data_IF_482122875583
#
_entry.id   IF_482122875583
#
_cell.length_a   1.000
_cell.length_b   1.000
_cell.length_c   1.000
_cell.angle_alpha   90.00
_cell.angle_beta   90.00
_cell.angle_gamma   90.00
#
_symmetry.space_group_name_H-M   'P 1'
#
loop_
_entity.id
_entity.type
_entity.pdbx_description
1 polymer ?
#
# COMPACT_ATOMS: atom_id res chain seq x y z
N UNK A 1 10.76 16.66 14.24
CA UNK A 1 9.73 17.18 13.47
C UNK A 1 8.98 17.76 14.87
N UNK A 2 7.83 18.68 14.04
CA UNK A 2 7.03 19.22 15.32
C UNK A 2 5.80 18.31 15.75
N UNK A 3 5.36 18.25 17.06
CA UNK A 3 4.15 17.49 17.47
C UNK A 3 2.89 18.01 16.32
N UNK A 4 2.92 18.89 15.64
CA UNK A 4 1.94 19.91 14.71
C UNK A 4 2.07 18.76 13.46
N UNK A 5 2.99 18.54 13.20
CA UNK A 5 3.59 17.83 11.74
C UNK A 5 2.84 16.54 11.31
N UNK A 6 3.27 15.82 13.01
CA UNK A 6 2.74 14.45 13.15
C UNK A 6 0.91 13.95 13.24
N UNK A 7 0.62 15.60 14.11
CA UNK A 7 -0.94 15.29 14.16
C UNK A 7 -1.50 15.58 12.47
N UNK A 8 -1.05 16.04 12.04
CA UNK A 8 -1.75 16.59 10.50
C UNK A 8 -1.67 15.42 9.38
N UNK A 9 -0.57 14.90 9.84
CA UNK A 9 -0.32 13.38 9.25
C UNK A 9 -1.65 12.36 9.40
N UNK A 10 -1.62 12.16 10.86
CA UNK A 10 -2.59 10.92 11.09
C UNK A 10 -4.26 11.05 11.31
N UNK A 11 -4.16 12.59 11.33
CA UNK A 11 -5.69 13.33 10.71
C UNK A 11 -6.09 13.19 9.00
N UNK A 12 -5.16 13.10 8.37
CA UNK A 12 -5.56 13.22 7.16
C UNK A 12 -6.05 11.85 6.65
N UNK A 13 -5.51 10.37 7.36
CA UNK A 13 -6.78 9.35 6.94
C UNK A 13 -7.91 9.64 7.31
N UNK A 14 -8.27 10.24 8.54
CA UNK A 14 -9.68 10.34 8.65
C UNK A 14 -9.98 10.78 8.16
N UNK A 15 -9.67 12.06 7.51
CA UNK A 15 -10.06 13.53 6.54
C UNK A 15 -10.57 12.67 5.10
N UNK A 16 -9.40 11.46 4.80
CA UNK A 16 -9.76 10.79 3.48
C UNK A 16 -10.94 9.83 3.42
N UNK A 17 -11.20 9.21 4.63
CA UNK A 17 -12.24 8.58 5.37
C UNK A 17 -14.03 9.37 4.80
N UNK A 18 -13.81 10.32 6.09
CA UNK A 18 -14.59 11.07 6.14
C UNK A 18 -15.09 11.89 4.64
N UNK A 19 -14.14 11.88 3.48
CA UNK A 19 -14.14 12.71 2.54
C UNK A 19 -14.83 11.77 1.39
N UNK A 20 -14.26 10.64 1.64
CA UNK A 20 -14.96 9.13 1.06
C UNK A 20 -16.45 8.56 1.40
N UNK A 21 -16.70 8.59 2.80
CA UNK A 21 -18.14 8.57 3.31
C UNK A 21 -18.82 10.01 2.61
N UNK A 22 -18.73 10.80 2.66
CA UNK A 22 -19.41 12.12 1.92
C UNK A 22 -19.38 12.04 0.39
N UNK A 23 -18.41 11.58 -0.01
CA UNK A 23 -18.76 11.16 -1.53
C UNK A 23 -19.66 9.86 -2.11
N UNK A 24 -19.50 9.31 -1.52
CA UNK A 24 -20.22 7.56 -1.56
C UNK A 24 -21.97 7.84 -1.08
N UNK A 25 -22.00 8.74 -0.43
CA UNK A 25 -23.41 9.73 0.13
C UNK A 25 -24.07 10.60 -0.93
N UNK A 26 -23.13 11.79 -1.53
CA UNK A 26 -23.51 12.13 -2.86
C UNK A 26 -23.71 11.29 -3.45
N UNK A 27 -22.78 10.40 -4.14
CA UNK A 27 -23.61 9.72 -5.35
C UNK A 27 -24.01 9.00 -5.17
N UNK A 28 -24.41 8.75 -4.15
CA UNK A 28 -25.71 7.36 -4.00
C UNK A 28 -27.24 8.40 -4.05
N UNK A 29 -27.08 9.27 -3.38
CA UNK A 29 -27.78 10.82 -3.79
C UNK A 29 -28.28 11.04 -4.76
N UNK A 30 -27.52 11.04 -5.62
CA UNK A 30 -26.93 11.49 -7.57
C UNK A 30 -27.70 10.39 -7.61
N UNK A 31 -28.03 9.36 -7.49
CA UNK A 31 -28.62 7.97 -8.44
C UNK A 31 -29.95 8.00 -8.04
N UNK A 32 -30.31 8.26 -6.83
CA UNK A 32 -31.36 7.72 -6.43
C UNK A 32 -32.86 9.24 -7.10
N UNK A 33 -32.08 10.76 -7.34
CA UNK A 33 -32.26 11.77 -7.65
C UNK A 33 -32.33 11.65 -9.27
N UNK A 34 -31.83 10.36 -10.33
CA UNK A 34 -31.48 10.48 -11.47
C UNK A 34 -32.60 9.67 -11.95
N UNK A 35 -32.83 8.39 -10.86
CA UNK A 35 -33.88 7.36 -11.15
C UNK A 35 -35.17 7.73 -10.85
N UNK A 36 -35.80 8.67 -10.31
CA UNK A 36 -36.55 9.40 -9.33
C UNK A 36 -36.90 10.24 -11.07
N UNK A 37 -36.14 11.57 -11.12
CA UNK A 37 -36.38 11.99 -12.30
C UNK A 37 -36.44 11.61 -13.68
N UNK A 38 -36.52 10.07 -13.84
CA UNK A 38 -36.56 8.88 -15.11
C UNK A 38 -38.02 8.77 -14.50
N UNK A 39 -38.16 8.15 -14.06
CA UNK A 39 -40.17 7.97 -13.75
C UNK A 39 -40.82 8.46 -13.73
N UNK A 40 -40.49 10.11 -13.26
CA UNK A 40 -41.39 11.14 -13.40
C UNK A 40 -41.15 11.55 -14.98
N UNK A 41 -40.21 11.78 -15.44
CA UNK A 41 -40.17 12.57 -16.62
C UNK A 41 -40.47 11.06 -17.82
N UNK A 42 -40.34 10.27 -17.69
CA UNK A 42 -41.13 9.21 -18.73
C UNK A 42 -42.63 9.88 -19.46
N UNK A 43 -43.26 10.88 -18.54
CA UNK A 43 -44.56 11.13 -19.52
C UNK A 43 -44.55 12.89 -20.47
N UNK A 44 -43.17 13.23 -19.81
CA UNK A 44 -42.79 14.59 -20.35
C UNK A 44 -42.27 14.89 -21.79
N UNK A 45 -42.05 13.98 -21.99
CA UNK A 45 -41.11 13.47 -23.66
C UNK A 45 -39.58 14.55 -23.42
N UNK A 46 -39.03 14.37 -25.02
CA UNK A 46 -37.41 14.36 -24.84
C UNK A 46 -37.04 15.86 -24.40
N UNK A 47 -37.39 17.14 -24.94
CA UNK A 47 -37.31 18.48 -24.75
C UNK A 47 -37.08 18.83 -23.27
N UNK A 48 -37.98 18.17 -22.12
CA UNK A 48 -37.84 18.58 -20.86
C UNK A 48 -36.62 17.92 -20.52
N UNK A 49 -36.75 16.23 -21.03
CA UNK A 49 -35.54 15.44 -20.33
C UNK A 49 -33.82 16.66 -20.70
N UNK A 50 -33.89 16.79 -21.39
CA UNK A 50 -32.35 17.67 -22.56
C UNK A 50 -32.40 18.81 -21.31
N UNK A 51 -33.52 19.69 -20.97
CA UNK A 51 -32.95 20.89 -20.18
C UNK A 51 -32.61 20.48 -18.91
N UNK A 52 -33.75 19.28 -18.06
CA UNK A 52 -32.96 19.03 -17.12
C UNK A 52 -31.97 18.06 -16.62
N UNK A 53 -31.44 17.50 -17.78
CA UNK A 53 -29.68 16.71 -17.64
C UNK A 53 -28.58 17.52 -17.63
N UNK A 54 -28.94 18.83 -18.22
CA UNK A 54 -27.76 19.65 -18.08
C UNK A 54 -26.90 20.13 -17.27
N UNK A 55 -27.47 20.38 -16.15
CA UNK A 55 -27.07 20.57 -14.90
C UNK A 55 -26.72 18.94 -13.95
N UNK A 56 -27.09 18.14 -14.67
CA UNK A 56 -26.90 16.55 -14.11
C UNK A 56 -25.24 16.31 -14.46
N UNK A 57 -25.09 16.36 -15.86
CA UNK A 57 -24.02 16.82 -16.52
C UNK A 57 -22.97 17.67 -16.27
N UNK A 58 -23.09 18.24 -15.78
CA UNK A 58 -22.10 19.50 -15.55
C UNK A 58 -21.37 19.13 -14.07
N UNK A 59 -22.47 18.28 -12.73
CA UNK A 59 -22.08 17.83 -11.57
C UNK A 59 -21.71 16.36 -11.96
N UNK A 60 -21.76 15.65 -13.17
CA UNK A 60 -21.40 14.72 -13.35
C UNK A 60 -19.55 14.61 -13.57
N UNK A 61 -19.46 16.08 -14.75
CA UNK A 61 -18.20 16.52 -14.85
C UNK A 61 -17.19 16.99 -13.34
N UNK A 62 -18.00 17.70 -12.83
CA UNK A 62 -17.57 18.59 -11.52
C UNK A 62 -17.56 17.03 -10.53
N UNK A 63 -17.84 15.84 -10.29
CA UNK A 63 -17.75 15.14 -9.75
C UNK A 63 -16.38 14.43 -10.02
N UNK A 64 -16.24 13.86 -11.83
CA UNK A 64 -15.27 13.33 -12.10
C UNK A 64 -14.25 14.34 -12.08
N UNK A 65 -13.60 15.20 -11.92
CA UNK A 65 -12.69 16.30 -11.55
C UNK A 65 -12.50 16.25 -10.36
N UNK A 66 -13.25 16.29 -9.61
CA UNK A 66 -13.08 16.08 -8.07
C UNK A 66 -11.96 14.67 -7.90
N UNK A 67 -12.77 13.31 -8.62
CA UNK A 67 -12.20 11.72 -8.29
C UNK A 67 -10.22 12.22 -8.98
N UNK A 68 -10.61 12.97 -9.87
CA UNK A 68 -8.77 13.27 -10.54
C UNK A 68 -8.12 14.09 -9.54
N UNK A 69 -8.56 14.97 -8.63
CA UNK A 69 -7.75 15.78 -7.55
C UNK A 69 -7.48 14.80 -6.29
N UNK A 70 -8.09 13.74 -6.03
CA UNK A 70 -8.32 12.70 -5.08
C UNK A 70 -7.15 11.68 -5.08
N UNK A 71 -6.90 11.74 -6.64
CA UNK A 71 -5.93 10.18 -7.12
C UNK A 71 -4.73 10.78 -6.89
N UNK A 72 -4.51 12.48 -6.95
CA UNK A 72 -3.41 13.44 -7.02
C UNK A 72 -2.70 13.81 -5.35
N UNK A 73 -3.81 13.47 -4.61
CA UNK A 73 -3.38 13.39 -2.71
C UNK A 73 -2.86 12.06 -2.60
N UNK A 74 -1.71 12.23 -1.73
CA UNK A 74 -0.75 11.23 -1.52
C UNK A 74 -1.32 10.69 -0.13
N UNK A 75 -1.25 9.33 0.01
CA UNK A 75 -2.10 8.79 1.11
C UNK A 75 -1.29 8.78 2.26
N UNK A 76 -1.56 8.51 3.57
CA UNK A 76 -0.86 8.83 4.95
C UNK A 76 0.21 7.96 4.63
N UNK A 77 -0.01 6.75 4.34
CA UNK A 77 1.03 5.86 4.26
C UNK A 77 2.33 6.59 3.22
N UNK A 78 2.64 6.83 2.33
CA UNK A 78 3.03 7.57 1.24
C UNK A 78 3.84 8.89 1.97
N UNK A 79 2.94 9.38 2.36
CA UNK A 79 3.30 10.74 3.32
C UNK A 79 3.94 10.60 4.69
N UNK A 80 3.89 9.26 5.45
CA UNK A 80 4.59 9.01 6.57
C UNK A 80 6.19 8.22 5.96
N UNK A 81 6.19 7.75 4.73
CA UNK A 81 7.47 6.70 4.21
C UNK A 81 8.37 8.31 3.67
N UNK A 82 7.38 9.07 2.95
CA UNK A 82 8.56 10.42 2.43
C UNK A 82 9.06 11.39 3.58
N UNK A 83 8.56 11.18 5.22
CA UNK A 83 9.42 11.94 6.15
C UNK A 83 10.03 10.86 6.86
N UNK A 84 9.84 9.89 7.07
CA UNK A 84 10.36 9.01 7.86
C UNK A 84 11.31 8.02 7.32
N UNK A 85 11.50 7.45 6.04
CA UNK A 85 12.65 7.37 4.97
C UNK A 85 14.10 8.02 5.05
N UNK A 86 14.10 9.57 5.18
CA UNK A 86 15.40 10.59 4.88
C UNK A 86 15.59 10.29 6.27
N UNK A 87 14.65 10.42 7.06
CA UNK A 87 15.04 11.04 8.75
C UNK A 87 15.87 9.52 9.73
N UNK A 88 15.22 8.38 9.40
CA UNK A 88 16.07 6.99 9.05
C UNK A 88 17.17 7.15 8.93
N UNK A 89 17.42 7.47 7.20
CA UNK A 89 18.59 7.28 6.51
C UNK A 89 19.58 7.63 7.03
N UNK A 90 19.17 8.99 7.47
CA UNK A 90 20.02 10.45 7.97
C UNK A 90 20.61 10.08 9.42
N UNK A 91 20.30 9.38 10.21
CA UNK A 91 20.44 8.86 11.63
C UNK A 91 21.42 7.88 11.47
N UNK A 92 22.96 8.22 12.16
CA UNK A 92 24.17 7.52 11.89
C UNK A 92 23.84 6.45 12.94
N UNK A 93 22.65 6.36 13.77
CA UNK A 93 22.75 5.05 14.81
C UNK A 93 22.24 3.68 13.43
N UNK A 94 21.39 4.19 12.72
CA UNK A 94 20.50 3.35 12.49
C UNK A 94 21.46 2.55 11.07
N UNK A 95 22.50 3.28 10.52
CA UNK A 95 23.52 3.25 9.83
C UNK A 95 24.97 2.14 10.26
N UNK A 96 24.89 2.11 11.32
CA UNK A 96 25.83 1.62 12.42
C UNK A 96 25.07 0.28 12.27
N UNK A 97 23.92 0.13 12.70
CA UNK A 97 22.67 -1.09 12.81
C UNK A 97 23.15 -1.75 11.47
N UNK A 98 22.98 -1.21 10.32
CA UNK A 98 23.14 -1.86 8.77
C UNK A 98 24.36 -2.49 8.60
N UNK A 99 25.39 -1.33 8.88
CA UNK A 99 27.10 -2.50 8.60
C UNK A 99 26.91 -3.64 9.53
N UNK A 100 26.61 -3.32 11.33
CA UNK A 100 26.73 -4.53 11.90
C UNK A 100 25.82 -5.89 10.91
N UNK A 101 24.88 -5.74 10.87
CA UNK A 101 23.60 -6.60 9.97
C UNK A 101 24.81 -7.47 8.91
N UNK A 102 25.18 -6.13 8.16
CA UNK A 102 25.84 -6.76 7.12
C UNK A 102 27.05 -7.76 7.29
N UNK A 103 27.63 -7.42 7.62
CA UNK A 103 29.17 -8.00 8.44
C UNK A 103 28.78 -9.45 8.88
N UNK A 104 27.86 -9.54 9.94
CA UNK A 104 27.02 -10.89 10.57
C UNK A 104 26.67 -11.92 9.41
N UNK A 105 25.80 -11.27 8.43
CA UNK A 105 25.63 -11.76 6.81
C UNK A 105 26.65 -12.33 6.53
N UNK A 106 27.88 -11.59 5.89
CA UNK A 106 28.94 -12.14 5.26
C UNK A 106 29.35 -12.84 6.29
N UNK A 107 29.60 -12.95 7.16
CA UNK A 107 30.60 -14.10 8.55
C UNK A 107 29.53 -15.28 8.41
N UNK A 108 28.16 -15.41 8.68
CA UNK A 108 27.23 -16.77 8.29
C UNK A 108 27.65 -17.15 7.00
N UNK A 109 27.46 -16.40 6.05
CA UNK A 109 28.06 -17.03 4.26
C UNK A 109 29.19 -17.76 4.35
N UNK A 110 30.19 -17.22 5.19
CA UNK A 110 31.46 -17.65 5.09
C UNK A 110 31.47 -19.17 5.87
N UNK A 111 31.06 -19.10 7.10
CA UNK A 111 30.78 -20.14 7.43
C UNK A 111 30.19 -21.00 6.97
N UNK A 112 29.41 -20.69 6.56
CA UNK A 112 28.45 -21.74 6.07
C UNK A 112 28.81 -22.45 4.67
N UNK A 113 29.76 -21.68 4.30
CA UNK A 113 30.50 -22.39 2.71
C UNK A 113 32.14 -23.05 3.10
N UNK A 114 32.50 -22.51 4.29
CA UNK A 114 33.53 -23.60 4.91
C UNK A 114 32.76 -24.77 5.18
N UNK A 115 31.64 -24.87 6.26
CA UNK A 115 30.64 -26.13 6.42
C UNK A 115 30.40 -26.71 5.19
N UNK A 116 30.18 -26.36 4.20
CA UNK A 116 29.55 -27.10 2.89
C UNK A 116 30.72 -27.86 1.85
N UNK A 117 31.78 -27.09 2.47
CA UNK A 117 33.44 -27.49 1.56
C UNK A 117 33.88 -28.65 2.85
N UNK A 118 33.64 -28.49 3.82
CA UNK A 118 34.53 -29.48 4.59
C UNK A 118 33.71 -31.03 4.63
N UNK A 119 32.29 -30.70 4.25
CA UNK A 119 31.34 -31.74 4.25
C UNK A 119 31.72 -32.33 2.40
N UNK A 120 31.45 -31.61 2.22
CA UNK A 120 31.86 -32.32 0.60
C UNK A 120 33.41 -32.77 0.53
N UNK A 121 34.28 -32.45 0.92
CA UNK A 121 35.90 -32.99 1.10
C UNK A 121 36.13 -33.94 1.61
N UNK A 122 35.17 -34.38 2.70
CA UNK A 122 35.35 -35.48 2.76
C UNK A 122 34.52 -36.50 2.21
N UNK A 123 34.79 -37.33 0.83
CA UNK A 123 34.43 -38.58 0.84
C UNK A 123 35.21 -39.87 1.80
N UNK A 124 34.15 -41.06 1.40
CA UNK A 124 34.74 -42.31 1.67
C UNK A 124 35.39 -42.65 2.51
N UNK A 125 35.45 -43.31 3.73
CA UNK A 125 36.78 -43.53 5.30
C UNK A 125 35.79 -44.25 6.28
N UNK A 126 35.49 -45.07 5.80
CA UNK A 126 34.36 -46.37 6.55
C UNK A 126 32.97 -46.64 6.71
N UNK A 127 32.67 -47.41 5.53
CA UNK A 127 31.89 -48.49 5.83
C UNK A 127 32.82 -49.53 6.10
N UNK A 128 32.64 -49.96 7.01
CA UNK A 128 33.07 -51.51 7.75
C UNK A 128 31.95 -52.29 7.35
N UNK A 129 31.86 -52.98 6.31
CA UNK A 129 31.03 -53.80 6.11
C UNK A 129 31.70 -55.26 6.87
N UNK A 130 32.12 -55.99 7.63
CA UNK A 130 32.01 -57.36 7.75
C UNK A 130 31.77 -57.66 9.47
N UNK A 131 30.91 -58.37 9.47
CA UNK A 131 29.94 -59.72 9.66
C UNK A 131 31.25 -60.71 9.96
N UNK A 132 30.76 -61.07 11.03
CA UNK A 132 29.77 -61.95 12.04
C UNK A 132 30.04 -62.26 13.35
N UNK A 133 29.03 -62.65 13.70
CA UNK A 133 28.97 -62.87 15.28
C UNK A 133 28.73 -64.92 14.82
N UNK A 134 29.48 -65.46 15.91
CA UNK A 134 29.01 -67.13 16.07
C UNK A 134 29.52 -67.61 15.66
N UNK A 135 30.04 -69.40 16.63
CA UNK A 135 30.29 -70.39 16.50
C UNK A 135 31.07 -71.06 14.96
#
# INVERSE_FOLDING_TARGET
>A
MSMLTMYWIIKLDDFRCALNGAWAASFTMFVVVVVVLGILGSDYGFEWFWKRCRPILLLLVFGFASLLVRSFLPSTKQMAAIIVIPAVLNNERVQVLGDKALDTGDLLLTLAQEYIQEHLKKPEGGNNASHNSNF
#
